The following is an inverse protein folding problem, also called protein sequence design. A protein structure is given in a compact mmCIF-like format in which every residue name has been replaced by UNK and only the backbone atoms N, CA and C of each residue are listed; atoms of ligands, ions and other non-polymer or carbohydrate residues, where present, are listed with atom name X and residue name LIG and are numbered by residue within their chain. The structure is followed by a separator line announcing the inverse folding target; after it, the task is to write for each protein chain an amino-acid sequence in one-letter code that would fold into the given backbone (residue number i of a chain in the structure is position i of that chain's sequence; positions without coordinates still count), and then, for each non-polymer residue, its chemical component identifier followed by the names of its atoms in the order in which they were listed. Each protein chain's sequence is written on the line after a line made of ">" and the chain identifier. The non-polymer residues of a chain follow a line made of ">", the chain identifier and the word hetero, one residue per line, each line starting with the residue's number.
data_IF_644480486498
#
_entry.id   IF_644480486498
#
_cell.length_a   1.000
_cell.length_b   1.000
_cell.length_c   1.000
_cell.angle_alpha   90.00
_cell.angle_beta   90.00
_cell.angle_gamma   90.00
#
_symmetry.space_group_name_H-M   'P 1'
#
loop_
_entity.id
_entity.type
_entity.pdbx_description
1 polymer ?
#
# COMPACT_ATOMS: atom_id res chain seq x y z
N UNK A 1 -41.89 3.26 -7.50
CA UNK A 1 -40.35 3.58 -7.91
C UNK A 1 -40.10 5.28 -7.44
N UNK A 2 -41.09 5.81 -7.49
CA UNK A 2 -41.33 7.59 -8.20
C UNK A 2 -40.97 7.92 -6.54
N UNK A 3 -41.34 7.21 -5.12
CA UNK A 3 -41.50 7.50 -3.75
C UNK A 3 -40.09 7.68 -2.87
N UNK A 4 -39.55 6.80 -3.45
CA UNK A 4 -37.78 6.24 -2.82
C UNK A 4 -37.46 7.92 -3.33
N UNK A 5 -37.62 8.77 -4.41
CA UNK A 5 -36.52 9.67 -4.34
C UNK A 5 -37.38 10.84 -3.93
N UNK A 6 -38.66 11.10 -3.23
CA UNK A 6 -39.17 12.27 -2.72
C UNK A 6 -38.53 12.69 -1.36
N UNK A 7 -37.67 11.41 -0.62
CA UNK A 7 -37.41 11.87 0.49
C UNK A 7 -36.11 12.74 0.50
N UNK A 8 -35.64 13.98 0.65
CA UNK A 8 -34.83 14.73 0.78
C UNK A 8 -33.52 14.07 1.52
N UNK A 9 -33.90 13.55 2.60
CA UNK A 9 -32.86 12.60 3.37
C UNK A 9 -32.33 11.68 2.58
N UNK A 10 -32.78 11.05 1.82
CA UNK A 10 -31.88 9.60 1.05
C UNK A 10 -31.43 9.94 0.21
N UNK A 11 -32.18 11.22 -0.83
CA UNK A 11 -30.97 11.49 -1.71
C UNK A 11 -29.58 12.39 -1.26
N UNK A 12 -29.53 12.70 0.25
CA UNK A 12 -28.30 13.79 0.61
C UNK A 12 -27.62 11.88 0.91
N UNK A 13 -27.80 11.06 1.43
CA UNK A 13 -27.27 9.81 1.59
C UNK A 13 -26.23 9.30 0.49
N UNK A 14 -27.19 8.86 -0.96
CA UNK A 14 -27.17 8.73 -1.49
C UNK A 14 -26.14 9.47 -2.39
N UNK A 15 -26.06 11.00 -2.43
CA UNK A 15 -25.58 11.72 -3.03
C UNK A 15 -23.60 11.77 -2.21
N UNK A 16 -23.54 11.68 -0.66
CA UNK A 16 -22.55 11.70 -0.05
C UNK A 16 -21.69 10.21 0.04
N UNK A 17 -22.51 9.02 -0.20
CA UNK A 17 -22.06 7.61 -0.95
C UNK A 17 -21.49 7.78 -2.15
N UNK A 18 -22.00 8.72 -3.31
CA UNK A 18 -21.59 8.57 -4.46
C UNK A 18 -20.31 9.60 -4.52
N UNK A 19 -19.89 10.48 -4.09
CA UNK A 19 -18.65 11.06 -3.37
C UNK A 19 -17.99 10.94 -2.98
N UNK A 20 -17.91 10.13 -1.63
CA UNK A 20 -17.14 9.41 -1.38
C UNK A 20 -16.25 8.25 -2.55
N UNK A 21 -17.41 7.36 -2.94
CA UNK A 21 -17.00 6.43 -3.86
C UNK A 21 -15.76 7.37 -5.22
N UNK A 22 -16.26 8.58 -5.22
CA UNK A 22 -15.59 8.60 -6.41
C UNK A 22 -14.74 9.45 -6.37
N UNK A 23 -14.33 9.92 -4.63
CA UNK A 23 -12.82 10.02 -4.41
C UNK A 23 -12.37 8.88 -4.68
N UNK A 24 -12.92 7.84 -3.77
CA UNK A 24 -11.28 6.70 -4.19
C UNK A 24 -10.84 6.33 -4.99
N UNK A 25 -12.36 6.19 -6.37
CA UNK A 25 -11.72 5.57 -7.15
C UNK A 25 -10.60 6.62 -7.71
N UNK A 26 -10.95 7.77 -7.52
CA UNK A 26 -9.97 8.76 -8.41
C UNK A 26 -8.38 9.01 -7.67
N UNK A 27 -8.38 8.59 -6.78
CA UNK A 27 -7.30 8.39 -5.67
C UNK A 27 -6.42 7.20 -5.81
N UNK A 28 -7.28 6.01 -6.22
CA UNK A 28 -6.78 4.76 -6.39
C UNK A 28 -6.57 4.34 -8.29
N UNK A 29 -6.68 5.77 -8.89
CA UNK A 29 -6.57 5.69 -10.05
C UNK A 29 -5.61 6.79 -10.09
N UNK A 30 -5.05 7.44 -9.23
CA UNK A 30 -4.01 8.48 -9.52
C UNK A 30 -3.15 7.43 -9.03
N UNK A 31 -3.07 6.69 -8.19
CA UNK A 31 -1.57 5.96 -7.79
C UNK A 31 -1.40 4.99 -8.68
N UNK A 32 -2.13 4.50 -9.02
CA UNK A 32 -2.40 3.10 -10.05
C UNK A 32 -1.81 3.76 -11.43
N UNK A 33 -1.99 4.73 -12.11
CA UNK A 33 -1.89 5.13 -13.24
C UNK A 33 -0.75 5.98 -13.32
N UNK A 34 -0.08 6.01 -12.17
CA UNK A 34 1.59 6.99 -12.33
C UNK A 34 2.57 6.01 -12.90
N UNK A 35 2.86 6.30 -14.25
CA UNK A 35 3.73 5.92 -15.03
C UNK A 35 5.12 5.67 -14.38
N UNK A 36 5.63 4.68 -14.03
CA UNK A 36 6.81 4.72 -12.98
C UNK A 36 7.56 3.22 -14.04
N UNK A 37 8.81 3.29 -14.29
CA UNK A 37 10.05 2.28 -14.62
C UNK A 37 10.39 1.81 -13.33
N UNK A 38 9.59 0.46 -12.99
CA UNK A 38 10.76 -0.29 -11.23
C UNK A 38 10.95 -1.44 -11.44
N UNK A 39 12.27 -1.88 -11.23
CA UNK A 39 12.56 -2.71 -11.26
C UNK A 39 13.21 -3.21 -9.44
N UNK A 40 12.55 -4.92 -9.34
CA UNK A 40 12.96 -5.01 -8.09
C UNK A 40 13.44 -6.32 -8.22
N UNK A 41 13.88 -6.69 -6.60
CA UNK A 41 14.04 -8.56 -6.62
C UNK A 41 13.90 -8.79 -5.40
N UNK A 42 13.58 -10.27 -5.59
CA UNK A 42 12.56 -10.68 -3.95
C UNK A 42 13.30 -12.33 -3.84
N UNK A 43 14.45 -12.30 -3.02
CA UNK A 43 14.58 -13.60 -2.62
C UNK A 43 13.56 -14.65 -1.79
N UNK A 44 13.89 -15.34 -2.76
CA UNK A 44 12.66 -16.59 -2.43
C UNK A 44 13.30 -17.61 -1.56
N UNK A 45 14.53 -18.24 -1.71
CA UNK A 45 15.19 -19.09 -1.07
C UNK A 45 16.00 -18.89 -0.84
N UNK A 46 16.66 -19.16 0.90
CA UNK A 46 18.09 -18.93 1.19
C UNK A 46 18.50 -20.21 1.77
N UNK A 47 18.87 -21.14 1.96
CA UNK A 47 19.28 -22.48 2.44
C UNK A 47 20.60 -22.88 2.80
N UNK A 48 20.68 -22.72 3.53
CA UNK A 48 22.51 -23.80 3.66
C UNK A 48 22.02 -25.00 3.16
N UNK A 49 22.94 -25.48 2.28
CA UNK A 49 23.16 -27.00 2.18
C UNK A 49 23.98 -27.86 2.68
N UNK A 50 25.04 -26.71 3.55
CA UNK A 50 26.65 -27.73 3.95
C UNK A 50 26.96 -26.56 4.84
N UNK A 51 27.31 -27.16 5.89
CA UNK A 51 28.15 -26.11 6.97
C UNK A 51 28.77 -27.21 8.10
N UNK A 52 29.93 -27.36 8.02
CA UNK A 52 31.23 -27.56 8.26
C UNK A 52 31.54 -27.25 10.00
N UNK A 53 30.72 -28.26 10.50
CA UNK A 53 31.38 -27.75 12.07
C UNK A 53 32.46 -27.53 12.36
N UNK A 54 33.02 -26.94 13.67
CA UNK A 54 34.72 -26.76 13.49
C UNK A 54 35.22 -27.96 14.29
N UNK A 55 34.71 -29.24 14.59
CA UNK A 55 35.51 -30.02 15.12
C UNK A 55 35.43 -31.41 13.84
N UNK A 56 34.78 -30.95 12.80
CA UNK A 56 34.96 -31.51 11.67
C UNK A 56 35.91 -30.71 10.18
N UNK A 57 36.20 -29.38 10.22
CA UNK A 57 37.49 -28.48 9.84
C UNK A 57 38.77 -29.56 10.32
N UNK A 58 39.37 -29.74 8.72
CA UNK A 58 40.81 -30.26 8.30
C UNK A 58 40.38 -32.01 8.69
N UNK A 59 39.10 -32.42 9.34
CA UNK A 59 39.02 -33.64 8.69
C UNK A 59 38.33 -34.77 7.46
N UNK A 60 36.91 -33.59 7.19
CA UNK A 60 36.38 -33.38 6.11
C UNK A 60 36.88 -32.47 4.97
N UNK A 61 36.87 -32.87 3.80
CA UNK A 61 36.98 -32.48 2.67
C UNK A 61 35.84 -32.20 1.90
N UNK A 62 35.72 -31.76 1.12
CA UNK A 62 34.46 -31.45 0.39
C UNK A 62 34.32 -30.45 -0.66
N UNK A 63 34.35 -31.34 -2.02
CA UNK A 63 34.65 -31.05 -2.89
C UNK A 63 33.43 -31.01 -4.00
N UNK A 64 33.74 -29.48 -4.63
CA UNK A 64 32.65 -29.16 -6.12
C UNK A 64 33.78 -29.10 -7.08
N UNK A 65 33.39 -29.74 -8.05
CA UNK A 65 34.02 -29.60 -9.42
C UNK A 65 36.02 -29.57 -9.45
N UNK A 66 36.34 -30.36 -8.39
CA UNK A 66 37.57 -30.51 -7.52
C UNK A 66 37.99 -28.69 -7.07
N UNK A 67 37.10 -28.39 -6.74
CA UNK A 67 37.47 -27.32 -6.00
C UNK A 67 37.05 -27.03 -3.98
N UNK A 68 38.05 -27.24 -3.30
CA UNK A 68 37.31 -26.87 -2.24
C UNK A 68 36.13 -26.19 -1.41
N UNK A 69 35.39 -26.76 -0.77
CA UNK A 69 34.51 -25.93 -0.30
C UNK A 69 33.89 -25.89 1.24
N UNK A 70 34.32 -25.40 2.13
CA UNK A 70 33.47 -25.32 3.39
C UNK A 70 32.25 -25.49 3.78
N UNK A 71 31.82 -24.53 2.75
CA UNK A 71 30.34 -24.07 3.59
C UNK A 71 29.45 -24.16 2.00
N UNK A 72 28.54 -24.24 1.61
CA UNK A 72 27.78 -24.26 0.82
C UNK A 72 25.96 -23.75 0.63
N UNK A 73 25.68 -22.54 -0.11
CA UNK A 73 24.39 -22.17 0.46
C UNK A 73 23.67 -21.94 -0.86
N UNK A 74 22.48 -22.28 -1.00
CA UNK A 74 21.79 -22.44 -2.69
C UNK A 74 20.64 -21.18 -1.81
N UNK A 75 21.19 -20.12 -3.14
CA UNK A 75 19.98 -19.07 -3.00
C UNK A 75 19.08 -18.93 -4.14
N UNK A 76 17.60 -18.90 -4.23
CA UNK A 76 17.04 -18.48 -5.12
C UNK A 76 16.10 -17.16 -5.17
N UNK A 77 16.45 -16.74 -6.31
CA UNK A 77 16.20 -14.59 -5.97
C UNK A 77 15.53 -14.74 -7.32
N UNK A 78 14.35 -13.77 -7.34
CA UNK A 78 13.43 -13.67 -8.54
C UNK A 78 13.69 -11.88 -8.94
N UNK A 79 13.99 -11.64 -9.99
CA UNK A 79 13.93 -10.31 -10.38
C UNK A 79 12.80 -9.84 -11.64
N UNK A 80 12.32 -8.58 -11.06
CA UNK A 80 10.94 -8.65 -11.96
C UNK A 80 10.46 -6.90 -11.87
N UNK A 81 10.12 -6.91 -13.34
CA UNK A 81 9.53 -5.20 -13.31
C UNK A 81 8.30 -4.72 -12.62
N UNK A 82 8.11 -4.32 -11.31
CA UNK A 82 7.51 -4.09 -10.53
C UNK A 82 6.72 -2.75 -10.94
N UNK A 83 7.26 -2.10 -11.91
CA UNK A 83 6.70 -0.82 -12.76
C UNK A 83 5.55 -0.66 -13.61
N UNK A 84 4.83 -0.20 -14.00
CA UNK A 84 3.86 -0.20 -15.46
C UNK A 84 4.00 0.26 -16.66
N UNK A 85 5.54 0.25 -16.47
CA UNK A 85 6.00 1.41 -18.32
C UNK A 85 6.96 -0.14 -18.21
N UNK A 86 7.46 -0.59 -19.28
CA UNK A 86 8.29 -1.35 -20.09
C UNK A 86 9.70 -0.99 -19.91
N UNK A 87 10.51 -1.53 -19.83
CA UNK A 87 11.93 -1.71 -19.77
C UNK A 87 12.83 -1.97 -20.84
N UNK A 88 12.96 -1.14 -21.48
CA UNK A 88 13.60 -1.73 -23.20
C UNK A 88 15.44 -2.33 -22.54
N UNK A 89 16.17 -2.72 -23.81
CA UNK A 89 17.14 -3.13 -23.50
C UNK A 89 18.01 -2.02 -23.67
N UNK A 90 17.93 -0.99 -24.22
CA UNK A 90 18.50 0.43 -24.41
C UNK A 90 18.67 1.48 -22.92
N UNK A 91 17.47 1.24 -22.02
CA UNK A 91 17.33 1.63 -21.02
C UNK A 91 18.51 1.30 -19.96
N UNK A 92 19.01 0.33 -20.32
CA UNK A 92 20.20 -0.35 -19.46
C UNK A 92 21.51 0.36 -19.83
N UNK A 93 21.78 1.68 -19.13
CA UNK A 93 23.28 2.13 -18.96
C UNK A 93 24.68 1.18 -18.53
N UNK A 94 23.97 0.14 -17.42
CA UNK A 94 25.09 -0.44 -17.46
C UNK A 94 23.85 -1.74 -16.47
N UNK A 95 24.91 -3.02 -17.12
CA UNK A 95 24.19 -4.94 -16.77
C UNK A 95 23.30 -5.12 -15.31
N UNK A 96 22.69 -5.63 -15.03
CA UNK A 96 22.15 -6.09 -13.65
C UNK A 96 23.92 -6.67 -13.21
N UNK A 97 24.31 -6.35 -12.05
CA UNK A 97 24.92 -6.96 -11.68
C UNK A 97 24.48 -7.74 -10.42
N UNK A 98 24.93 -9.28 -10.09
CA UNK A 98 24.54 -9.43 -8.32
C UNK A 98 25.76 -9.13 -7.88
N UNK A 99 25.75 -8.39 -6.42
CA UNK A 99 26.68 -8.27 -5.62
C UNK A 99 26.69 -9.63 -4.87
N UNK A 100 27.84 -10.09 -4.37
CA UNK A 100 27.60 -11.14 -3.52
C UNK A 100 28.43 -10.43 -2.01
N UNK A 101 28.19 -10.81 -1.00
CA UNK A 101 28.79 -10.50 0.86
C UNK A 101 30.33 -10.68 0.44
N UNK A 102 30.99 -10.24 1.38
CA UNK A 102 32.24 -10.31 1.57
C UNK A 102 32.98 -11.93 1.89
N UNK A 103 33.86 -12.56 1.78
CA UNK A 103 33.94 -13.73 1.36
C UNK A 103 33.00 -14.77 1.01
N UNK A 104 32.00 -14.41 0.54
CA UNK A 104 30.97 -15.37 -0.16
C UNK A 104 31.80 -15.13 -2.02
N UNK A 105 31.49 -16.42 -2.04
CA UNK A 105 32.25 -16.99 -3.47
C UNK A 105 31.11 -17.55 -4.76
N UNK A 106 30.95 -17.65 -5.36
CA UNK A 106 29.73 -17.92 -6.23
C UNK A 106 30.48 -19.47 -7.28
N UNK A 107 29.54 -20.14 -7.04
CA UNK A 107 30.17 -21.94 -7.23
C UNK A 107 29.64 -22.50 -8.90
N UNK A 108 27.85 -21.77 -8.97
CA UNK A 108 27.38 -21.72 -10.10
C UNK A 108 25.88 -20.79 -9.57
N UNK A 109 26.00 -20.34 -11.12
CA UNK A 109 24.52 -19.37 -11.14
C UNK A 109 23.67 -20.32 -12.53
N UNK A 110 22.48 -19.81 -12.40
CA UNK A 110 21.49 -20.64 -13.34
C UNK A 110 20.05 -20.06 -13.45
N UNK A 111 20.01 -19.45 -14.85
CA UNK A 111 18.10 -18.97 -14.79
C UNK A 111 17.10 -20.34 -14.88
N UNK A 112 16.84 -20.30 -13.68
CA UNK A 112 15.83 -21.62 -13.48
C UNK A 112 14.16 -21.30 -14.04
N UNK A 113 13.95 -19.89 -13.90
CA UNK A 113 12.44 -19.46 -14.46
C UNK A 113 12.32 -18.39 -15.01
N UNK A 114 11.39 -18.17 -15.86
CA UNK A 114 11.13 -17.03 -16.43
C UNK A 114 9.55 -16.80 -16.89
N UNK A 115 8.50 -15.75 -16.87
CA UNK A 115 7.71 -15.37 -17.06
C UNK A 115 7.87 -13.76 -17.76
N UNK A 116 7.37 -14.02 -19.30
CA UNK A 116 7.21 -15.29 -19.86
C UNK A 116 8.35 -15.75 -20.59
N UNK A 117 7.96 -17.09 -20.69
CA UNK A 117 9.77 -17.83 -20.87
C UNK A 117 10.59 -17.61 -22.04
N UNK A 118 10.14 -16.27 -22.86
CA UNK A 118 11.09 -16.02 -24.02
C UNK A 118 11.61 -15.20 -23.38
N UNK A 119 12.13 -14.70 -22.37
CA UNK A 119 12.65 -12.99 -22.38
C UNK A 119 13.77 -12.84 -22.95
N UNK A 120 14.43 -13.54 -22.92
CA UNK A 120 15.96 -13.78 -23.77
C UNK A 120 16.72 -13.72 -22.16
N UNK A 121 16.79 -13.84 -21.21
CA UNK A 121 17.99 -13.51 -19.93
C UNK A 121 18.85 -14.47 -20.31
N UNK A 122 20.10 -13.99 -19.93
CA UNK A 122 21.49 -14.53 -20.21
C UNK A 122 22.33 -14.17 -19.11
N UNK A 123 23.07 -15.17 -18.53
CA UNK A 123 24.15 -14.65 -17.13
C UNK A 123 25.52 -14.94 -18.04
N UNK A 124 26.62 -13.98 -17.31
CA UNK A 124 27.60 -13.77 -17.66
C UNK A 124 28.54 -13.86 -16.12
N UNK A 125 28.90 -15.09 -16.20
CA UNK A 125 29.94 -15.25 -14.90
C UNK A 125 31.49 -14.20 -15.02
N UNK A 126 31.36 -13.25 -14.23
CA UNK A 126 32.29 -12.51 -14.23
C UNK A 126 33.07 -13.02 -12.32
N UNK A 127 34.56 -13.43 -12.30
CA UNK A 127 35.00 -14.08 -11.26
C UNK A 127 34.25 -13.63 -9.91
N UNK A 128 33.66 -12.45 -9.94
CA UNK A 128 34.00 -11.39 -8.90
C UNK A 128 32.57 -11.03 -8.72
N UNK A 129 31.97 -11.20 -9.84
CA UNK A 129 30.14 -10.74 -10.01
C UNK A 129 29.36 -11.67 -11.10
N UNK A 130 28.31 -11.78 -10.62
CA UNK A 130 27.52 -12.05 -11.95
C UNK A 130 26.64 -11.72 -12.62
N UNK A 131 26.82 -11.24 -13.59
CA UNK A 131 25.95 -10.09 -14.70
C UNK A 131 25.07 -11.06 -15.30
N UNK A 132 23.98 -10.32 -14.99
CA UNK A 132 22.66 -10.24 -15.86
C UNK A 132 22.79 -9.15 -17.24
N UNK A 133 22.63 -10.15 -17.96
CA UNK A 133 22.48 -9.07 -19.59
C UNK A 133 21.51 -8.23 -19.65
N UNK A 134 21.60 -7.05 -20.16
CA UNK A 134 20.30 -6.47 -20.60
C UNK A 134 19.47 -6.89 -21.76
N UNK A 135 17.80 -7.23 -20.93
CA UNK A 135 16.69 -7.76 -21.79
C UNK A 135 15.87 -7.13 -21.93
N UNK A 136 14.44 -7.34 -22.34
CA UNK A 136 13.20 -6.47 -22.72
C UNK A 136 12.77 -7.04 -21.92
N UNK A 137 12.10 -6.38 -20.17
CA UNK A 137 11.34 -6.31 -19.31
C UNK A 137 9.36 -5.62 -19.35
N UNK A 138 8.72 -5.98 -20.13
CA UNK A 138 7.59 -5.32 -19.54
C UNK A 138 7.12 -5.47 -18.26
N UNK A 139 6.26 -5.28 -18.12
CA UNK A 139 5.46 -4.83 -16.66
C UNK A 139 5.07 -6.28 -16.11
N UNK A 140 5.18 -6.64 -15.10
CA UNK A 140 5.27 -8.00 -14.57
C UNK A 140 5.96 -8.85 -15.07
N UNK A 141 7.10 -8.99 -15.79
CA UNK A 141 8.07 -10.05 -16.72
C UNK A 141 8.74 -10.04 -15.41
N UNK A 142 9.46 -11.16 -15.43
CA UNK A 142 10.25 -11.55 -14.23
C UNK A 142 11.37 -12.76 -15.02
N UNK A 143 12.36 -12.87 -14.01
CA UNK A 143 13.28 -13.83 -14.23
C UNK A 143 13.41 -14.75 -12.60
N UNK A 144 13.58 -15.70 -12.52
CA UNK A 144 14.28 -16.42 -11.07
C UNK A 144 15.61 -17.19 -11.75
N UNK A 145 17.09 -16.93 -10.40
CA UNK A 145 17.86 -17.17 -10.76
C UNK A 145 18.23 -18.12 -9.50
N UNK A 146 18.88 -18.82 -9.97
CA UNK A 146 19.03 -19.64 -8.79
C UNK A 146 20.65 -19.63 -8.46
N UNK A 147 21.11 -19.43 -7.73
CA UNK A 147 22.77 -19.64 -7.34
C UNK A 147 23.17 -20.55 -6.34
N UNK A 148 24.16 -21.29 -6.35
CA UNK A 148 25.42 -22.00 -5.35
C UNK A 148 26.12 -20.59 -5.24
N UNK A 149 26.21 -21.15 -3.97
CA UNK A 149 27.35 -19.94 -3.26
C UNK A 149 27.86 -20.32 -2.30
N UNK A 150 28.82 -20.12 -1.87
CA UNK A 150 30.25 -20.63 -0.63
C UNK A 150 30.23 -19.23 0.16
N UNK A 151 30.49 -19.89 1.62
CA UNK A 151 30.50 -18.70 2.66
C UNK A 151 29.81 -19.08 3.59
N UNK A 152 29.63 -18.01 4.99
CA UNK A 152 28.60 -18.21 6.47
C UNK A 152 28.03 -17.26 6.47
N UNK A 153 27.99 -16.35 5.97
CA UNK A 153 27.50 -14.98 6.00
C UNK A 153 26.78 -14.64 4.39
N UNK A 154 25.93 -15.63 4.11
CA UNK A 154 25.47 -15.46 2.18
C UNK A 154 24.33 -14.00 2.47
N UNK A 155 25.09 -13.06 1.73
CA UNK A 155 24.40 -11.92 1.04
C UNK A 155 24.21 -11.73 -0.37
N UNK A 156 22.74 -11.44 -0.90
CA UNK A 156 22.62 -11.67 -1.98
C UNK A 156 22.09 -9.59 -2.52
N UNK A 157 22.81 -8.72 -2.97
CA UNK A 157 22.15 -7.31 -3.85
C UNK A 157 21.96 -7.90 -5.05
N UNK A 158 21.17 -7.12 -5.82
CA UNK A 158 20.98 -6.75 -7.52
C UNK A 158 20.94 -5.55 -7.77
N UNK A 159 21.95 -5.01 -8.47
CA UNK A 159 22.61 -3.28 -8.34
C UNK A 159 22.58 -3.31 -9.92
N UNK A 160 22.46 -2.01 -10.55
CA UNK A 160 22.53 -1.57 -11.97
C UNK A 160 21.84 0.04 -11.97
N UNK A 161 22.51 0.25 -12.88
CA UNK A 161 22.15 1.54 -13.70
C UNK A 161 21.09 1.06 -14.95
N UNK A 162 19.67 1.71 -14.56
CA UNK A 162 18.37 1.79 -15.64
C UNK A 162 17.73 3.34 -15.73
N UNK A 163 17.85 3.86 -17.18
CA UNK A 163 17.22 4.88 -17.07
C UNK A 163 15.47 5.09 -16.52
N UNK A 164 15.23 5.88 -15.49
CA UNK A 164 13.96 5.91 -15.25
C UNK A 164 13.78 5.05 -14.04
N UNK A 165 14.84 4.17 -13.74
CA UNK A 165 14.55 3.50 -12.66
C UNK A 165 15.37 4.09 -11.43
N UNK A 166 14.93 4.43 -10.28
CA UNK A 166 16.14 4.95 -9.19
C UNK A 166 16.83 4.60 -8.46
N UNK A 167 15.78 2.79 -8.11
CA UNK A 167 16.96 2.34 -7.12
C UNK A 167 16.22 0.85 -7.61
N UNK A 168 17.38 -0.23 -7.11
CA UNK A 168 16.81 -1.64 -7.45
C UNK A 168 16.57 -1.59 -6.12
N UNK A 169 15.44 -2.11 -5.35
CA UNK A 169 14.77 -2.64 -4.29
C UNK A 169 14.84 -4.00 -3.85
N UNK A 170 14.94 -4.35 -2.73
CA UNK A 170 14.96 -5.87 -1.88
C UNK A 170 13.09 -5.67 -1.58
N UNK A 171 12.31 -6.34 -2.39
CA UNK A 171 10.85 -6.57 -1.82
C UNK A 171 10.84 -7.53 -0.94
N UNK A 172 10.65 -7.25 -0.12
CA UNK A 172 10.19 -8.43 1.35
C UNK A 172 8.64 -8.41 1.37
N UNK A 173 8.29 -9.37 1.17
CA UNK A 173 6.54 -9.63 1.04
C UNK A 173 6.52 -9.24 2.87
N UNK A 174 6.68 -7.83 3.29
CA UNK A 174 5.57 -7.22 4.04
C UNK A 174 4.51 -6.96 2.94
N UNK A 175 3.19 -7.35 3.11
CA UNK A 175 1.54 -6.80 2.58
C UNK A 175 2.12 -5.70 3.52
N UNK A 176 2.56 -4.03 2.82
CA UNK A 176 2.73 -3.30 3.28
C UNK A 176 1.40 -2.23 4.35
N UNK A 177 0.99 -3.13 4.83
CA UNK A 177 -0.58 -2.77 5.62
C UNK A 177 -0.62 -1.50 6.36
N UNK A 178 0.58 -0.99 6.56
CA UNK A 178 0.34 0.44 6.75
C UNK A 178 -0.20 1.43 6.24
N UNK A 179 0.13 1.29 4.78
CA UNK A 179 0.01 2.18 3.39
C UNK A 179 -1.67 1.89 3.33
N UNK A 180 -2.22 0.69 3.31
CA UNK A 180 -3.86 0.58 3.09
C UNK A 180 -4.52 0.47 4.46
N UNK A 181 -3.61 0.54 5.92
CA UNK A 181 -4.43 1.05 7.06
C UNK A 181 -4.35 2.76 6.86
N UNK A 182 -3.23 3.56 5.91
CA UNK A 182 -3.39 4.86 6.76
C UNK A 182 -4.79 5.54 5.24
N UNK A 183 -4.45 4.54 4.47
CA UNK A 183 -6.23 5.25 3.21
C UNK A 183 -7.13 4.76 4.29
N UNK A 184 -7.38 3.74 4.41
CA UNK A 184 -8.76 3.51 5.08
C UNK A 184 -8.68 4.40 6.13
N UNK A 185 -7.72 4.45 7.42
CA UNK A 185 -8.07 5.71 8.19
C UNK A 185 -8.41 7.14 7.80
N UNK A 186 -8.13 7.45 6.59
CA UNK A 186 -8.66 8.46 6.02
C UNK A 186 -10.04 8.62 5.78
N UNK A 187 -10.07 7.57 4.72
CA UNK A 187 -11.27 7.62 4.27
C UNK A 187 -12.68 7.34 5.46
N UNK A 188 -12.40 6.29 6.50
CA UNK A 188 -12.80 6.13 7.99
C UNK A 188 -13.52 7.69 8.69
N UNK A 189 -12.22 8.32 8.62
CA UNK A 189 -12.24 9.65 9.46
C UNK A 189 -13.48 10.65 8.62
N UNK A 190 -13.13 10.59 7.31
CA UNK A 190 -13.87 11.79 6.41
C UNK A 190 -15.18 11.25 6.72
N UNK A 191 -15.70 9.91 6.83
CA UNK A 191 -17.14 9.28 6.61
C UNK A 191 -17.94 9.75 8.23
N UNK A 192 -16.72 9.18 9.03
CA UNK A 192 -17.24 9.90 10.17
C UNK A 192 -17.24 11.04 10.47
N UNK A 193 -16.85 12.00 10.16
CA UNK A 193 -16.98 13.68 10.14
C UNK A 193 -18.37 13.92 9.56
N UNK A 194 -18.52 13.64 8.17
CA UNK A 194 -19.68 13.73 7.78
C UNK A 194 -20.72 12.94 8.41
N UNK A 195 -21.10 12.12 8.98
CA UNK A 195 -21.78 11.28 9.99
C UNK A 195 -22.20 12.18 11.46
N UNK A 196 -21.20 12.91 11.96
CA UNK A 196 -20.84 13.57 13.03
C UNK A 196 -21.88 15.08 12.82
N UNK A 197 -20.98 15.59 11.57
CA UNK A 197 -21.23 16.70 10.80
C UNK A 197 -23.43 16.69 10.93
N UNK A 198 -23.88 15.69 10.85
CA UNK A 198 -25.31 15.23 10.66
C UNK A 198 -26.01 14.86 11.83
N UNK A 199 -25.74 14.52 13.09
CA UNK A 199 -26.05 14.26 14.14
C UNK A 199 -25.84 15.74 14.79
N UNK A 200 -25.17 16.48 14.47
CA UNK A 200 -24.94 18.02 14.68
C UNK A 200 -25.76 18.80 14.32
N UNK A 201 -26.60 18.55 13.50
CA UNK A 201 -27.18 19.41 11.87
C UNK A 201 -28.60 18.97 13.10
N UNK A 202 -29.08 17.71 13.10
CA UNK A 202 -30.58 17.34 13.75
C UNK A 202 -30.39 18.06 14.80
N UNK A 203 -29.53 17.80 15.86
CA UNK A 203 -29.31 18.39 17.42
C UNK A 203 -29.98 19.80 17.38
N UNK A 204 -29.45 20.79 16.29
CA UNK A 204 -29.37 22.18 16.61
C UNK A 204 -30.80 22.61 16.42
N UNK A 205 -31.39 21.39 15.32
CA UNK A 205 -32.86 22.03 14.82
C UNK A 205 -33.50 21.25 15.83
N UNK A 206 -33.36 20.27 16.75
CA UNK A 206 -34.65 19.79 18.06
C UNK A 206 -34.18 21.43 18.78
N UNK A 207 -33.14 21.38 19.31
CA UNK A 207 -33.53 22.87 19.95
C UNK A 207 -33.85 23.73 19.36
N UNK A 208 -33.57 24.37 18.27
CA UNK A 208 -34.35 25.58 17.90
C UNK A 208 -36.39 25.22 17.93
N UNK A 209 -36.54 24.10 17.74
CA UNK A 209 -37.73 23.97 17.58
C UNK A 209 -38.11 23.85 19.56
N UNK A 210 -37.35 23.44 20.27
CA UNK A 210 -37.78 23.31 21.67
C UNK A 210 -37.61 24.95 21.92
N UNK A 211 -37.23 25.34 21.58
CA UNK A 211 -36.63 26.84 21.71
C UNK A 211 -37.90 27.93 21.81
N UNK A 212 -38.25 27.55 20.23
CA UNK A 212 -39.46 28.05 19.73
C UNK A 212 -40.95 27.97 20.51
N UNK A 213 -41.07 26.46 20.95
CA UNK A 213 -42.58 26.17 21.86
C UNK A 213 -42.20 26.84 22.92
N UNK A 214 -40.67 26.64 23.72
CA UNK A 214 -40.95 27.43 24.78
C UNK A 214 -40.88 28.77 24.95
N UNK A 215 -41.12 29.49 24.09
CA UNK A 215 -41.12 31.20 23.72
C UNK A 215 -42.71 31.55 23.65
N UNK A 216 -43.07 30.06 22.52
CA UNK A 216 -44.86 30.62 22.71
C UNK A 216 -45.14 30.37 23.50
N UNK A 217 -45.09 29.36 24.35
CA UNK A 217 -45.81 29.04 26.22
C UNK A 217 -45.60 30.14 26.91
N UNK A 218 -44.64 30.84 26.60
CA UNK A 218 -44.33 31.75 27.60
C UNK A 218 -45.50 32.80 27.37
N UNK A 219 -45.16 33.17 26.47
CA UNK A 219 -46.15 34.24 25.33
C UNK A 219 -47.75 34.28 25.80
N UNK A 220 -47.99 33.39 25.46
CA UNK A 220 -49.56 32.67 25.60
C UNK A 220 -49.88 32.65 27.27
N UNK A 221 -48.79 31.96 28.47
CA UNK A 221 -48.57 32.35 29.85
C UNK A 221 -48.44 34.30 30.22
N UNK A 222 -47.91 35.12 29.88
CA UNK A 222 -47.78 36.22 29.50
C UNK A 222 -48.94 36.80 29.45
N UNK A 223 -49.78 36.89 28.16
CA UNK A 223 -50.88 37.67 27.79
C UNK A 223 -52.05 37.02 28.16
N UNK A 224 -52.28 35.94 29.00
CA UNK A 224 -53.23 35.45 29.76
C UNK A 224 -52.91 36.22 31.27
N UNK A 225 -51.78 36.31 32.16
CA UNK A 225 -51.89 37.32 32.86
C UNK A 225 -52.47 38.96 32.73
N UNK A 226 -51.63 39.33 31.64
CA UNK A 226 -52.03 40.55 31.05
C UNK A 226 -53.51 40.80 30.76
N UNK A 227 -54.45 39.79 30.55
CA UNK A 227 -56.12 40.20 29.99
C UNK A 227 -56.76 39.64 30.95
N UNK A 228 -56.34 39.05 32.41
CA UNK A 228 -56.60 39.01 33.41
C UNK A 228 -56.54 40.33 34.19
N UNK A 229 -55.46 40.77 34.34
CA UNK A 229 -55.49 41.88 34.87
C UNK A 229 -56.08 43.31 34.04
N UNK A 230 -55.92 43.34 32.94
CA UNK A 230 -56.98 44.14 32.62
C UNK A 230 -58.35 43.73 32.97
N UNK A 231 -59.01 42.65 32.88
CA UNK A 231 -60.21 42.35 32.94
C UNK A 231 -60.31 43.01 34.40
N UNK A 232 -59.79 42.78 35.71
CA UNK A 232 -59.79 43.04 36.53
C UNK A 232 -59.78 44.52 36.93
N UNK A 233 -59.13 44.81 36.42
CA UNK A 233 -59.37 46.34 36.17
C UNK A 233 -61.04 46.79 35.23
N UNK A 234 -61.35 46.53 34.22
CA UNK A 234 -62.28 47.01 33.50
C UNK A 234 -63.52 46.40 34.91
N UNK A 235 -63.53 45.85 35.05
CA UNK A 235 -64.62 44.96 36.67
C UNK A 235 -64.62 45.90 37.37
N UNK A 236 -63.45 46.85 38.31
CA UNK A 236 -63.58 47.98 39.33
C UNK A 236 -63.94 49.34 38.04
N UNK A 237 -63.95 49.52 37.14
CA UNK A 237 -64.65 50.70 36.76
C UNK A 237 -66.27 50.69 36.17
N UNK A 238 -66.30 49.11 35.80
CA UNK A 238 -67.71 49.48 35.53
C UNK A 238 -68.73 48.75 37.02
N UNK A 239 -68.49 48.60 38.67
CA UNK A 239 -68.90 48.42 39.40
C UNK A 239 -68.78 49.68 40.67
N UNK A 240 -68.22 50.64 39.87
CA UNK A 240 -68.07 51.83 40.79
C UNK A 240 -69.35 52.85 40.09
#
# INVERSE_FOLDING_TARGET
>A
MSSLFADQSLQFIVTSIIAVLAIIVSVILAVRLRSRKQLSYEILSNQPLLTVNEEAKGRVKILYDNTDVLDASLVTFKVANTGNLPIAVSDFVEPLAVELGEGTGCLSAEIVDSDPKNLGASLHDLKEAILITPFLMNAGDSITVKLLLTGQDVRVQVNGRIMGVRSIKEVRRTLDARYFMGVGMMIFAGLFGLLLMRIFQSLWLSLAIFSSLFLASSWVLLSSRVYRSMKTELNRYYYR
#
